data_IF_326727595670
#
_entry.id   IF_326727595670
#
_cell.length_a   1.000
_cell.length_b   1.000
_cell.length_c   1.000
_cell.angle_alpha   90.00
_cell.angle_beta   90.00
_cell.angle_gamma   90.00
#
_symmetry.space_group_name_H-M   'P 1'
#
loop_
_entity.id
_entity.type
_entity.pdbx_description
1 polymer ?
#
# COMPACT_ATOMS: atom_id res chain seq x y z
N UNK A 1 -48.92 2.21 -19.96
CA UNK A 1 -47.90 3.04 -19.75
C UNK A 1 -46.60 1.55 -19.35
N UNK A 2 -45.75 2.73 -20.18
CA UNK A 2 -44.56 1.78 -20.80
C UNK A 2 -43.30 2.22 -19.81
N UNK A 3 -42.90 1.27 -18.61
CA UNK A 3 -41.77 1.11 -17.75
C UNK A 3 -40.78 1.84 -18.23
N UNK A 4 -40.33 3.11 -18.27
CA UNK A 4 -38.95 3.32 -19.01
C UNK A 4 -38.16 2.91 -18.06
N UNK A 5 -37.30 1.70 -18.32
CA UNK A 5 -36.48 0.83 -17.43
C UNK A 5 -35.03 2.08 -18.20
N UNK A 6 -34.57 2.81 -16.82
CA UNK A 6 -33.52 3.50 -16.83
C UNK A 6 -32.54 2.83 -16.56
N UNK A 7 -32.04 3.00 -17.97
CA UNK A 7 -30.16 1.98 -18.56
C UNK A 7 -29.45 2.44 -18.12
N UNK A 8 -29.15 2.49 -16.76
CA UNK A 8 -28.00 2.77 -16.04
C UNK A 8 -26.65 2.12 -15.90
N UNK A 9 -26.55 1.60 -17.26
CA UNK A 9 -24.95 1.03 -18.13
C UNK A 9 -24.75 1.27 -19.30
N UNK A 10 -23.78 2.58 -20.02
CA UNK A 10 -24.19 3.47 -21.01
C UNK A 10 -22.87 1.90 -21.62
N UNK A 11 -23.62 1.67 -22.64
CA UNK A 11 -23.03 0.65 -23.67
C UNK A 11 -21.33 1.00 -23.86
N UNK A 12 -21.07 2.03 -23.89
CA UNK A 12 -19.54 2.57 -23.83
C UNK A 12 -18.57 1.56 -22.76
N UNK A 13 -17.68 0.98 -23.33
CA UNK A 13 -17.01 0.08 -22.16
C UNK A 13 -17.16 -1.55 -22.19
N UNK A 14 -18.07 -1.94 -22.87
CA UNK A 14 -18.73 -3.20 -22.66
C UNK A 14 -18.28 -4.19 -23.98
N UNK A 15 -17.72 -3.46 -24.69
CA UNK A 15 -17.06 -4.15 -26.35
C UNK A 15 -18.12 -5.20 -26.70
N UNK A 16 -19.24 -4.87 -26.53
CA UNK A 16 -20.37 -6.08 -26.79
C UNK A 16 -20.58 -7.07 -26.13
N UNK A 17 -20.06 -7.27 -25.40
CA UNK A 17 -20.21 -8.08 -23.58
C UNK A 17 -21.80 -8.05 -23.22
N UNK A 18 -22.31 -8.76 -22.83
CA UNK A 18 -23.77 -8.92 -21.56
C UNK A 18 -22.53 -9.18 -20.75
N UNK A 19 -23.34 -9.09 -19.80
CA UNK A 19 -23.35 -8.86 -18.21
C UNK A 19 -23.55 -10.89 -18.31
N UNK A 20 -22.58 -11.26 -17.51
CA UNK A 20 -23.22 -12.44 -17.37
C UNK A 20 -23.93 -13.45 -15.98
N UNK A 21 -24.52 -14.19 -16.48
CA UNK A 21 -26.17 -14.93 -15.24
C UNK A 21 -25.46 -15.76 -14.26
N UNK A 22 -26.07 -14.84 -12.93
CA UNK A 22 -24.87 -15.28 -11.65
C UNK A 22 -25.11 -17.13 -11.90
N UNK A 23 -23.82 -18.00 -11.94
CA UNK A 23 -23.61 -19.46 -12.14
C UNK A 23 -23.93 -20.19 -10.73
N UNK A 24 -24.34 -21.02 -10.74
CA UNK A 24 -24.64 -21.88 -9.61
C UNK A 24 -23.59 -22.31 -9.11
N UNK A 25 -23.99 -22.84 -7.50
CA UNK A 25 -23.08 -23.25 -7.18
C UNK A 25 -22.14 -24.30 -7.08
N UNK A 26 -21.07 -24.52 -7.23
CA UNK A 26 -20.90 -25.94 -7.74
C UNK A 26 -19.57 -26.19 -7.76
N UNK A 27 -18.71 -26.95 -6.84
CA UNK A 27 -17.44 -27.07 -6.17
C UNK A 27 -16.06 -26.59 -7.17
N UNK A 28 -15.75 -25.00 -6.39
CA UNK A 28 -14.37 -24.80 -6.84
C UNK A 28 -13.15 -25.76 -6.69
N UNK A 29 -12.22 -25.17 -6.68
CA UNK A 29 -10.91 -25.12 -6.21
C UNK A 29 -10.99 -24.41 -4.94
N UNK A 30 -9.93 -23.69 -4.61
CA UNK A 30 -9.78 -23.04 -3.09
C UNK A 30 -10.41 -21.65 -3.82
N UNK A 31 -11.47 -21.14 -2.78
CA UNK A 31 -12.01 -19.95 -4.06
C UNK A 31 -11.49 -18.82 -3.84
N UNK A 32 -10.97 -18.08 -4.92
CA UNK A 32 -9.89 -16.72 -5.34
C UNK A 32 -10.81 -15.88 -4.41
N UNK A 33 -11.73 -16.20 -3.72
CA UNK A 33 -12.23 -14.55 -3.02
C UNK A 33 -11.44 -15.61 -1.39
N UNK A 34 -11.12 -16.80 -1.05
CA UNK A 34 -10.02 -16.54 0.23
C UNK A 34 -8.53 -16.28 0.24
N UNK A 35 -7.89 -16.30 -0.50
CA UNK A 35 -6.66 -15.57 -0.92
C UNK A 35 -6.87 -14.08 -1.05
N UNK A 36 -7.68 -13.58 -1.37
CA UNK A 36 -8.38 -12.29 -1.95
C UNK A 36 -8.52 -11.22 -0.05
N UNK A 37 -9.64 -12.17 0.99
CA UNK A 37 -9.70 -11.80 2.16
C UNK A 37 -8.51 -12.04 2.86
N UNK A 38 -7.77 -12.98 3.05
CA UNK A 38 -6.56 -13.38 3.40
C UNK A 38 -5.42 -11.63 3.35
N UNK A 39 -5.03 -11.38 2.00
CA UNK A 39 -4.50 -10.28 1.56
C UNK A 39 -5.01 -9.21 2.01
N UNK A 40 -6.15 -8.87 2.22
CA UNK A 40 -7.03 -7.94 2.36
C UNK A 40 -6.75 -8.15 4.38
N UNK A 41 -6.91 -8.79 4.87
CA UNK A 41 -6.95 -8.71 6.14
C UNK A 41 -5.35 -8.59 6.45
N UNK A 42 -4.80 -9.10 5.73
CA UNK A 42 -2.78 -8.62 6.26
C UNK A 42 -2.76 -7.40 5.82
N UNK A 43 -3.48 -6.91 4.98
CA UNK A 43 -3.20 -5.25 4.67
C UNK A 43 -4.08 -4.51 5.83
N UNK A 44 -5.09 -4.92 6.79
CA UNK A 44 -5.66 -4.24 7.62
C UNK A 44 -4.89 -4.26 8.76
N UNK A 45 -4.49 -5.17 8.93
CA UNK A 45 -3.71 -5.56 9.67
C UNK A 45 -2.75 -5.11 10.56
N UNK A 46 -2.04 -4.69 9.34
CA UNK A 46 -0.37 -3.84 9.35
C UNK A 46 -0.83 -2.34 8.86
N UNK A 47 -1.52 -1.64 9.06
CA UNK A 47 -1.53 -0.10 8.81
C UNK A 47 -2.19 -0.06 10.14
N UNK A 48 -1.69 1.62 10.52
CA UNK A 48 -2.65 2.06 11.29
C UNK A 48 -3.95 2.11 11.58
N UNK A 49 -5.15 2.35 12.34
CA UNK A 49 -6.23 2.63 12.55
C UNK A 49 -6.58 4.34 12.00
N UNK A 50 -7.11 4.82 11.24
CA UNK A 50 -7.21 6.51 10.91
C UNK A 50 -8.18 6.85 11.93
N UNK A 51 -8.75 6.35 13.04
CA UNK A 51 -9.01 6.74 14.43
C UNK A 51 -8.21 7.15 15.07
N UNK A 52 -7.24 6.55 15.38
CA UNK A 52 -5.73 6.54 16.17
C UNK A 52 -4.53 6.27 15.71
N UNK A 53 -3.88 8.15 15.20
CA UNK A 53 -3.39 8.76 13.86
C UNK A 53 -2.53 9.41 14.75
N UNK A 54 -1.17 9.19 15.10
CA UNK A 54 -0.56 10.12 16.48
C UNK A 54 -0.22 11.70 15.51
N UNK A 55 -0.73 12.43 16.06
CA UNK A 55 -0.57 13.85 15.82
C UNK A 55 0.41 14.87 16.58
N UNK A 56 1.00 13.90 17.52
CA UNK A 56 1.63 14.78 18.48
C UNK A 56 3.11 15.20 17.86
N UNK A 57 3.54 14.86 16.57
CA UNK A 57 4.67 15.95 16.20
C UNK A 57 4.34 16.55 14.69
N UNK A 58 3.02 16.90 14.47
CA UNK A 58 2.51 17.20 13.15
C UNK A 58 2.90 18.80 13.09
N UNK A 59 3.53 19.49 12.14
CA UNK A 59 3.68 20.63 12.02
C UNK A 59 3.36 20.96 10.84
N UNK A 60 2.82 21.92 10.61
CA UNK A 60 2.27 22.45 8.85
C UNK A 60 2.76 23.83 8.98
N UNK A 61 3.43 24.61 10.12
CA UNK A 61 3.87 26.33 9.82
C UNK A 61 5.60 25.80 9.48
N UNK A 62 5.59 26.58 8.35
CA UNK A 62 6.70 26.57 7.43
C UNK A 62 8.11 27.52 8.93
N UNK A 63 7.37 28.13 9.39
CA UNK A 63 8.45 28.81 10.18
C UNK A 63 9.30 28.22 11.27
N UNK A 64 8.33 26.97 11.88
CA UNK A 64 8.86 25.95 12.75
C UNK A 64 10.23 25.18 12.27
N UNK A 65 9.83 25.06 10.84
CA UNK A 65 10.82 23.66 10.36
C UNK A 65 12.57 24.65 9.75
N UNK A 66 12.29 25.86 9.97
CA UNK A 66 13.84 26.40 10.11
C UNK A 66 14.42 26.00 11.23
N UNK A 67 13.85 25.52 12.72
CA UNK A 67 14.84 25.33 13.15
C UNK A 67 14.68 23.99 13.86
N UNK A 68 15.74 23.51 14.05
CA UNK A 68 16.09 21.95 13.90
C UNK A 68 17.76 21.88 13.66
N UNK A 69 17.90 20.70 14.23
CA UNK A 69 19.51 20.12 13.95
C UNK A 69 19.07 19.15 12.54
N UNK A 70 20.01 18.69 11.31
CA UNK A 70 19.46 18.00 10.77
C UNK A 70 19.62 16.51 10.64
N UNK A 71 20.90 16.24 11.75
CA UNK A 71 20.71 14.85 12.03
C UNK A 71 19.66 14.18 12.76
N UNK A 72 18.47 14.86 13.57
CA UNK A 72 17.74 14.69 14.25
C UNK A 72 16.46 13.91 13.79
N UNK A 73 16.27 14.96 12.44
CA UNK A 73 15.69 14.66 10.63
C UNK A 73 16.02 13.50 10.04
N UNK A 74 17.44 13.00 9.96
CA UNK A 74 18.07 12.05 9.81
C UNK A 74 18.29 10.82 10.24
N UNK A 75 17.87 10.92 11.63
CA UNK A 75 17.77 10.14 12.98
C UNK A 75 16.19 9.50 12.41
N UNK A 76 15.13 10.65 12.35
CA UNK A 76 13.85 10.35 12.62
C UNK A 76 13.26 9.30 11.39
N UNK A 77 13.74 9.65 10.35
CA UNK A 77 14.13 9.40 9.02
C UNK A 77 14.64 8.02 9.54
N UNK A 78 15.78 7.43 9.76
CA UNK A 78 15.98 5.81 9.69
C UNK A 78 14.73 5.17 10.92
N UNK A 79 14.42 6.19 11.63
CA UNK A 79 13.33 5.71 12.63
C UNK A 79 11.74 4.80 11.70
N UNK A 80 11.91 5.65 11.11
CA UNK A 80 10.56 5.45 10.61
C UNK A 80 10.66 4.14 9.18
N UNK A 81 11.49 4.26 8.40
CA UNK A 81 12.50 3.38 8.11
C UNK A 81 12.38 1.72 8.26
N UNK A 82 13.06 1.64 9.66
CA UNK A 82 13.39 1.25 10.76
C UNK A 82 12.13 0.23 11.19
N UNK A 83 11.29 0.58 11.61
CA UNK A 83 9.98 0.76 12.10
C UNK A 83 8.64 -0.06 10.96
N UNK A 84 8.83 0.25 9.94
CA UNK A 84 8.23 0.26 8.65
C UNK A 84 8.46 -1.47 8.67
N UNK A 85 10.08 -1.46 8.27
CA UNK A 85 10.60 -2.47 7.66
C UNK A 85 9.71 -3.73 8.77
N UNK A 86 9.55 -3.73 10.28
CA UNK A 86 9.12 -4.87 11.25
C UNK A 86 7.72 -5.18 10.94
N UNK A 87 6.94 -3.99 10.54
CA UNK A 87 5.82 -4.37 10.19
C UNK A 87 5.53 -4.29 8.87
N UNK A 88 6.17 -4.53 8.06
CA UNK A 88 6.03 -5.03 6.45
C UNK A 88 6.54 -6.42 6.54
N UNK A 89 7.07 -6.61 7.26
CA UNK A 89 8.27 -7.97 7.48
C UNK A 89 6.58 -9.12 7.85
N UNK A 90 5.96 -8.33 9.33
CA UNK A 90 4.81 -9.22 9.84
C UNK A 90 3.90 -9.16 8.87
N UNK A 91 3.50 -8.32 8.03
CA UNK A 91 2.69 -8.53 6.60
C UNK A 91 3.21 -9.56 5.74
N UNK A 92 4.33 -9.45 5.20
CA UNK A 92 4.76 -10.56 4.25
C UNK A 92 4.35 -11.88 4.71
N UNK A 93 4.60 -12.40 6.28
CA UNK A 93 4.14 -13.68 6.62
C UNK A 93 2.62 -13.70 6.92
N UNK A 94 2.24 -13.22 6.57
CA UNK A 94 0.20 -13.20 6.31
C UNK A 94 -0.29 -13.51 5.25
N UNK A 95 1.02 -13.32 3.92
CA UNK A 95 0.42 -13.32 2.48
C UNK A 95 0.37 -15.37 2.62
N UNK A 96 -0.67 -15.84 1.65
CA UNK A 96 -0.64 -17.18 2.00
C UNK A 96 0.21 -17.62 1.25
N UNK A 97 1.25 -18.69 1.55
CA UNK A 97 1.98 -19.40 0.50
C UNK A 97 3.62 -18.37 0.01
N UNK A 98 3.62 -17.20 0.77
CA UNK A 98 4.90 -16.65 1.05
C UNK A 98 5.80 -17.54 1.87
N UNK A 99 5.68 -18.20 3.09
CA UNK A 99 6.62 -18.82 3.73
C UNK A 99 6.90 -20.01 2.80
N UNK A 100 6.44 -20.29 1.69
CA UNK A 100 6.90 -21.95 0.69
C UNK A 100 7.49 -21.46 0.18
N UNK A 101 8.96 -20.50 -0.08
CA UNK A 101 10.17 -21.20 -0.09
C UNK A 101 10.94 -20.95 0.73
N UNK A 102 11.61 -22.07 1.30
CA UNK A 102 12.86 -22.17 1.93
C UNK A 102 13.81 -21.34 1.82
N UNK A 103 14.27 -20.76 0.84
CA UNK A 103 15.28 -19.81 0.41
C UNK A 103 14.89 -19.18 -0.42
N UNK A 104 14.56 -17.71 -0.17
CA UNK A 104 14.29 -16.31 -0.91
C UNK A 104 13.39 -15.61 -0.47
N UNK A 105 12.73 -15.45 0.69
CA UNK A 105 11.91 -15.13 1.47
C UNK A 105 13.09 -13.72 1.79
N UNK A 106 14.03 -13.88 2.80
CA UNK A 106 14.99 -12.10 2.44
C UNK A 106 14.96 -11.64 1.38
N UNK A 107 15.43 -12.33 0.29
CA UNK A 107 15.83 -11.75 -0.85
C UNK A 107 14.51 -11.16 -1.23
N UNK A 108 13.47 -11.54 -1.80
CA UNK A 108 12.16 -10.88 -2.01
C UNK A 108 11.84 -9.66 -0.79
N UNK A 109 11.82 -9.78 0.25
CA UNK A 109 11.71 -8.65 1.11
C UNK A 109 12.57 -8.01 1.20
N UNK A 110 13.66 -7.85 0.95
CA UNK A 110 14.79 -6.78 1.03
C UNK A 110 14.64 -6.07 -0.36
N UNK A 111 14.33 -6.92 -1.49
CA UNK A 111 14.39 -6.15 -2.33
C UNK A 111 13.42 -5.43 -2.95
N UNK A 112 12.00 -5.70 -2.41
CA UNK A 112 11.00 -4.96 -2.29
C UNK A 112 10.46 -4.15 -1.00
N UNK A 113 11.23 -3.90 -0.46
CA UNK A 113 10.86 -3.09 0.61
C UNK A 113 10.80 -2.04 0.84
N UNK A 114 11.53 -1.26 0.13
CA UNK A 114 11.79 0.36 -0.26
C UNK A 114 10.28 0.03 -0.72
N UNK A 115 9.94 -0.34 -2.00
CA UNK A 115 8.96 -0.30 -2.80
C UNK A 115 7.25 -0.29 -2.52
N UNK A 116 7.42 -1.07 -1.31
CA UNK A 116 6.59 -1.45 -0.33
C UNK A 116 6.42 -0.12 0.70
N UNK A 117 7.32 0.51 1.11
CA UNK A 117 7.45 1.33 1.67
C UNK A 117 6.58 2.18 1.07
N UNK A 118 7.40 2.97 0.19
CA UNK A 118 7.00 4.30 -0.76
C UNK A 118 4.91 4.02 -1.33
N UNK A 119 4.95 2.45 -1.61
CA UNK A 119 3.60 2.30 -2.15
C UNK A 119 2.88 1.70 -0.91
N UNK A 120 2.68 1.79 0.23
CA UNK A 120 1.87 2.06 1.80
C UNK A 120 1.60 3.02 1.78
N UNK A 121 2.76 3.97 2.12
CA UNK A 121 3.02 5.20 2.36
C UNK A 121 1.81 6.03 1.41
N UNK A 122 2.33 6.13 0.73
CA UNK A 122 1.59 6.81 -0.89
C UNK A 122 -0.27 6.65 -1.24
N UNK A 123 -0.30 5.26 -0.88
CA UNK A 123 -1.79 4.96 -0.57
C UNK A 123 -2.73 5.63 0.38
N UNK A 124 -1.97 5.38 2.08
CA UNK A 124 -2.68 5.69 3.35
C UNK A 124 -2.53 7.22 3.86
N UNK A 125 -1.89 7.93 2.76
CA UNK A 125 -1.06 9.29 2.92
C UNK A 125 -2.20 10.29 2.50
N UNK A 126 -2.31 11.46 2.80
CA UNK A 126 -3.32 12.85 2.71
C UNK A 126 -2.04 13.53 1.67
N UNK A 127 -2.28 13.34 0.05
CA UNK A 127 -1.66 14.39 -0.56
C UNK A 127 -1.91 15.90 -0.71
N UNK A 128 -3.14 16.03 -1.04
CA UNK A 128 -3.47 17.02 -0.88
C UNK A 128 -3.46 18.22 0.25
N UNK A 129 -3.58 17.53 1.46
CA UNK A 129 -2.93 18.12 2.89
C UNK A 129 -1.82 17.95 3.40
N UNK A 130 -0.78 17.57 2.36
CA UNK A 130 0.89 17.41 2.65
C UNK A 130 1.01 16.48 3.35
N UNK A 131 0.02 15.60 4.30
CA UNK A 131 -0.03 14.80 5.56
C UNK A 131 0.58 13.23 4.92
N UNK A 132 1.77 12.99 5.14
CA UNK A 132 2.29 11.86 5.61
C UNK A 132 1.62 10.77 6.41
N UNK A 133 1.14 10.14 6.35
CA UNK A 133 0.91 9.03 7.92
C UNK A 133 1.74 7.92 7.45
N UNK A 134 2.75 7.46 8.90
CA UNK A 134 3.45 6.27 8.26
C UNK A 134 2.87 4.91 8.97
N UNK A 135 3.58 3.76 8.89
CA UNK A 135 3.06 2.72 9.17
C UNK A 135 2.65 2.11 10.89
N UNK A 136 3.17 2.93 11.66
CA UNK A 136 3.29 3.06 12.95
C UNK A 136 1.88 4.13 13.39
N UNK A 137 1.46 4.66 12.40
CA UNK A 137 0.55 5.82 12.77
C UNK A 137 0.91 7.16 13.51
N UNK A 138 2.04 7.50 13.03
CA UNK A 138 2.70 8.71 12.89
C UNK A 138 1.90 9.68 12.00
N UNK A 139 2.10 11.13 12.10
CA UNK A 139 1.58 12.14 10.95
C UNK A 139 2.32 12.94 11.27
N UNK A 140 3.13 13.24 9.85
CA UNK A 140 4.34 13.90 9.48
C UNK A 140 3.70 15.30 8.31
N UNK A 141 4.09 16.18 8.50
CA UNK A 141 3.57 16.88 7.12
C UNK A 141 4.86 17.00 5.97
N UNK A 142 4.34 17.15 4.79
CA UNK A 142 5.26 17.13 3.79
C UNK A 142 6.67 18.06 4.02
N UNK A 143 6.73 18.99 4.76
CA UNK A 143 7.89 19.74 4.71
C UNK A 143 8.72 19.33 5.80
N UNK A 144 7.91 18.75 6.86
CA UNK A 144 8.90 18.12 8.03
C UNK A 144 9.92 16.79 7.37
N UNK A 145 9.14 16.21 6.44
CA UNK A 145 9.73 14.87 5.83
C UNK A 145 11.10 15.26 4.95
N UNK A 146 10.69 16.81 4.19
CA UNK A 146 12.09 17.04 3.65
C UNK A 146 13.34 17.03 3.98
N UNK A 147 13.44 17.28 5.15
CA UNK A 147 15.01 17.12 6.00
C UNK A 147 15.38 15.84 6.36
N UNK A 148 14.81 15.19 6.20
CA UNK A 148 14.78 13.66 6.63
C UNK A 148 15.19 12.95 5.33
N UNK A 149 14.39 13.21 4.22
CA UNK A 149 13.66 12.82 3.01
C UNK A 149 14.60 13.40 1.85
N UNK A 150 15.26 14.17 1.88
CA UNK A 150 15.28 15.51 0.87
C UNK A 150 14.06 15.72 -0.16
N UNK A 151 14.55 15.74 -1.52
CA UNK A 151 13.26 15.69 -2.28
C UNK A 151 12.67 14.76 -2.83
N UNK A 152 12.88 13.65 -2.17
CA UNK A 152 12.20 11.78 -2.27
C UNK A 152 10.95 12.23 -1.94
N UNK A 153 10.98 12.95 -1.32
CA UNK A 153 9.33 13.17 -0.38
C UNK A 153 8.54 13.43 -1.44
N UNK A 154 8.75 14.41 -2.21
CA UNK A 154 7.84 14.88 -3.01
C UNK A 154 7.54 14.22 -4.37
N UNK A 155 8.27 13.16 -4.62
CA UNK A 155 8.08 12.23 -5.47
C UNK A 155 7.39 11.71 -4.88
N UNK A 156 7.22 10.64 -3.80
CA UNK A 156 6.40 10.61 -3.18
C UNK A 156 4.90 10.95 -2.78
N UNK A 157 4.63 11.81 -2.33
CA UNK A 157 3.47 12.26 -2.55
C UNK A 157 3.19 13.16 -4.08
N UNK A 158 3.77 13.05 -4.77
CA UNK A 158 3.35 12.73 -6.28
C UNK A 158 2.91 11.92 -6.57
N UNK A 159 3.54 10.78 -6.68
CA UNK A 159 3.13 9.39 -6.72
C UNK A 159 1.67 9.18 -5.98
N UNK A 160 1.74 9.55 -4.69
CA UNK A 160 0.45 9.50 -3.72
C UNK A 160 -0.89 10.31 -4.10
N UNK A 161 -0.55 11.18 -4.80
CA UNK A 161 -1.64 12.01 -5.91
C UNK A 161 -1.92 11.01 -7.23
N UNK A 162 -1.09 10.76 -7.69
CA UNK A 162 -1.17 9.40 -8.79
C UNK A 162 -2.29 8.50 -8.70
N UNK A 163 -1.60 7.74 -7.57
CA UNK A 163 -2.42 6.99 -6.90
C UNK A 163 -3.55 6.93 -6.81
N UNK A 164 -4.24 7.92 -5.97
CA UNK A 164 -5.84 8.17 -5.52
C UNK A 164 -6.50 8.63 -6.57
N UNK A 165 -5.90 9.16 -7.52
CA UNK A 165 -6.90 9.93 -8.73
C UNK A 165 -7.00 8.45 -9.61
N UNK A 166 -6.53 7.43 -9.43
CA UNK A 166 -7.00 5.56 -10.01
C UNK A 166 -7.92 5.19 -9.29
N UNK A 167 -8.56 5.76 -8.27
CA UNK A 167 -9.57 5.48 -7.11
C UNK A 167 -9.60 3.81 -6.86
N UNK A 168 -8.44 3.30 -6.48
CA UNK A 168 -8.09 1.69 -6.42
C UNK A 168 -8.54 0.98 -4.71
N UNK A 169 -9.74 0.69 -4.98
CA UNK A 169 -10.02 -0.33 -3.48
C UNK A 169 -9.03 -1.24 -3.04
N UNK A 170 -9.34 -1.67 -1.70
CA UNK A 170 -8.34 -1.98 -0.87
C UNK A 170 -8.21 -3.38 -1.06
N UNK A 171 -9.17 -4.00 -1.90
CA UNK A 171 -9.10 -5.55 -2.35
C UNK A 171 -7.91 -5.64 -3.66
N UNK A 172 -7.99 -4.28 -4.62
CA UNK A 172 -7.22 -4.69 -5.92
C UNK A 172 -5.86 -3.88 -4.80
N UNK A 173 -5.56 -2.86 -3.87
CA UNK A 173 -4.50 -2.49 -3.74
C UNK A 173 -4.07 -3.22 -3.04
N UNK A 174 -4.25 -4.44 -1.94
CA UNK A 174 -4.03 -5.32 -0.92
C UNK A 174 -3.31 -6.60 -2.34
N UNK A 175 -3.75 -6.89 -3.18
CA UNK A 175 -3.09 -7.72 -4.52
C UNK A 175 -2.31 -6.92 -4.94
N UNK A 176 -2.05 -6.02 -5.54
CA UNK A 176 -0.99 -4.82 -6.11
C UNK A 176 0.23 -4.82 -4.92
N UNK A 177 0.62 -4.92 -3.86
CA UNK A 177 1.08 -4.48 -2.73
C UNK A 177 2.14 -6.16 -2.59
N UNK A 178 0.95 -7.61 -2.43
CA UNK A 178 1.57 -8.79 -2.50
C UNK A 178 2.95 -8.81 -4.24
N UNK A 179 1.94 -8.36 -5.43
CA UNK A 179 2.47 -8.78 -6.33
C UNK A 179 4.24 -7.86 -6.18
N UNK A 180 3.81 -6.63 -5.86
CA UNK A 180 5.52 -5.92 -5.48
C UNK A 180 6.39 -6.79 -4.86
N UNK A 181 5.93 -7.43 -3.82
CA UNK A 181 7.64 -8.54 -3.26
C UNK A 181 7.29 -9.93 -4.31
N UNK A 182 6.34 -10.34 -4.38
CA UNK A 182 6.02 -11.78 -5.19
C UNK A 182 6.42 -11.58 -6.74
N UNK A 183 7.58 -10.81 -7.03
CA UNK A 183 7.91 -10.84 -8.29
C UNK A 183 9.44 -11.40 -8.03
N UNK A 184 9.71 -11.87 -9.99
CA UNK A 184 10.72 -12.32 -9.70
C UNK A 184 11.83 -11.58 -9.45
N UNK A 185 12.63 -11.77 -9.25
CA UNK A 185 14.02 -11.60 -8.41
C UNK A 185 15.73 -12.32 -8.81
N UNK A 186 16.53 -11.37 -9.21
CA UNK A 186 17.17 -12.05 -9.65
C UNK A 186 18.52 -12.97 -8.41
N UNK A 187 18.66 -14.05 -8.69
CA UNK A 187 19.46 -14.84 -7.33
C UNK A 187 17.87 -15.58 -6.56
N UNK A 188 17.26 -15.57 -6.68
CA UNK A 188 16.23 -16.97 -6.14
C UNK A 188 16.06 -18.18 -7.23
N UNK A 189 16.59 -19.23 -5.62
CA UNK A 189 16.66 -20.75 -6.87
C UNK A 189 15.55 -21.22 -7.51
N UNK A 190 15.58 -21.09 -8.07
CA UNK A 190 14.61 -21.87 -9.33
C UNK A 190 13.70 -23.27 -8.66
N UNK A 191 12.87 -23.01 -8.09
CA UNK A 191 11.90 -24.57 -8.03
C UNK A 191 12.04 -25.29 -9.31
N UNK A 192 12.77 -26.22 -9.23
CA UNK A 192 12.66 -27.25 -10.15
C UNK A 192 11.43 -27.84 -10.09
N UNK A 193 10.72 -27.32 -10.91
CA UNK A 193 9.01 -28.65 -11.02
C UNK A 193 9.29 -29.42 -11.46
#
# INVERSE_FOLDING_TARGET
MVKEVVRTDSLKGRRGRLPSKPKAPGAFPPSPGESDRALVRAHVDSNPAMSSLDYSRFQANPEYQMNGDDTQHIQQFYDLLTGSMEIIRGWAEKIPGFLTPQTGQDLLFESAFLELFVLRLAYRSNPAEGKLIFCNGVVLNRLQCVRGFGEWIDSIVEFSSNLQSMNIDISAFSCIAALAMVTERHGLKEQKS
#
